data_IF_348436324453
#
_entry.id   IF_348436324453
#
_cell.length_a   1.000
_cell.length_b   1.000
_cell.length_c   1.000
_cell.angle_alpha   90.00
_cell.angle_beta   90.00
_cell.angle_gamma   90.00
#
_symmetry.space_group_name_H-M   'P 1'
#
loop_
_entity.id
_entity.type
_entity.pdbx_description
1 polymer ?
#
# COMPACT_ATOMS: atom_id res chain seq x y z
N UNK A 1 0.84 7.15 1.31
CA UNK A 1 0.94 5.96 2.13
C UNK A 1 0.63 4.30 1.22
N UNK A 2 -0.66 4.75 0.63
CA UNK A 2 -1.37 3.74 -0.10
C UNK A 2 -0.28 3.00 -1.07
N UNK A 3 0.02 3.65 -2.10
CA UNK A 3 0.69 3.26 -3.57
C UNK A 3 2.23 3.19 -3.20
N UNK A 4 2.84 3.97 -1.62
CA UNK A 4 3.80 3.26 -1.75
C UNK A 4 4.38 2.28 -1.23
N UNK A 5 3.14 1.56 -0.10
CA UNK A 5 3.55 0.36 0.80
C UNK A 5 2.46 -0.88 -0.40
N UNK A 6 1.82 -0.57 -0.98
CA UNK A 6 0.51 -1.98 -1.66
C UNK A 6 1.63 -2.69 -2.81
N UNK A 7 2.47 -2.22 -3.83
CA UNK A 7 3.30 -2.95 -4.44
C UNK A 7 4.26 -4.41 -3.65
N UNK A 8 4.17 -4.66 -1.94
CA UNK A 8 4.88 -5.73 -1.96
C UNK A 8 4.34 -6.74 -1.24
N UNK A 9 2.93 -5.96 -0.83
CA UNK A 9 1.71 -7.07 -0.51
C UNK A 9 0.88 -7.66 -1.48
N UNK A 10 0.52 -6.69 -2.67
CA UNK A 10 0.02 -7.06 -3.80
C UNK A 10 1.23 -8.57 -4.96
N UNK A 11 1.94 -8.33 -4.50
CA UNK A 11 3.04 -9.26 -5.25
C UNK A 11 3.22 -10.65 -4.44
N UNK A 12 3.09 -10.28 -2.53
CA UNK A 12 3.16 -11.51 -1.79
C UNK A 12 1.46 -12.23 -2.11
N UNK A 13 0.59 -11.48 -2.30
CA UNK A 13 -0.72 -11.88 -2.44
C UNK A 13 -0.75 -12.60 -4.03
N UNK A 14 0.02 -12.03 -4.81
CA UNK A 14 -0.10 -12.99 -6.54
C UNK A 14 0.52 -14.08 -6.08
N UNK A 15 1.39 -14.26 -5.89
CA UNK A 15 1.84 -15.31 -5.48
C UNK A 15 1.40 -16.56 -4.89
N UNK A 16 0.55 -15.92 -3.99
CA UNK A 16 -0.60 -17.05 -2.73
C UNK A 16 -1.30 -17.34 -4.11
N UNK A 17 -1.87 -16.55 -4.56
CA UNK A 17 -3.23 -16.99 -5.57
C UNK A 17 -2.80 -18.31 -6.67
N UNK A 18 -1.39 -17.46 -7.06
CA UNK A 18 -1.08 -18.72 -7.79
C UNK A 18 -0.40 -20.01 -7.37
N UNK A 19 -0.19 -19.94 -6.22
CA UNK A 19 0.18 -21.16 -5.27
C UNK A 19 -0.76 -21.99 -5.18
N UNK A 20 -2.15 -21.68 -5.25
CA UNK A 20 -3.41 -22.43 -4.64
C UNK A 20 -4.21 -22.83 -5.84
N UNK A 21 -3.10 -22.28 -7.12
CA UNK A 21 -4.32 -22.79 -8.73
C UNK A 21 -4.93 -21.66 -9.66
N UNK A 22 -4.86 -20.28 -8.81
CA UNK A 22 -5.27 -19.58 -9.82
C UNK A 22 -4.81 -18.71 -10.96
N UNK A 23 -5.28 -18.60 -11.98
CA UNK A 23 -4.92 -18.41 -13.31
C UNK A 23 -4.61 -16.64 -13.08
N UNK A 24 -3.93 -16.38 -14.62
CA UNK A 24 -3.02 -15.21 -14.49
C UNK A 24 -4.51 -13.64 -14.47
N UNK A 25 -6.02 -13.98 -15.07
CA UNK A 25 -6.82 -13.42 -14.96
C UNK A 25 -7.45 -13.25 -13.81
N UNK A 26 -7.59 -14.58 -13.15
CA UNK A 26 -8.39 -14.20 -11.28
C UNK A 26 -7.12 -13.29 -10.74
N UNK A 27 -5.87 -13.38 -10.70
CA UNK A 27 -4.86 -12.96 -9.91
C UNK A 27 -4.33 -11.77 -10.60
N UNK A 28 -5.29 -10.68 -11.86
CA UNK A 28 -4.77 -9.98 -12.35
C UNK A 28 -4.52 -8.82 -12.10
N UNK A 29 -5.68 -7.97 -10.95
CA UNK A 29 -5.70 -7.29 -9.82
C UNK A 29 -4.22 -6.89 -9.40
N UNK A 30 -3.72 -8.02 -8.97
CA UNK A 30 -2.50 -8.12 -7.85
C UNK A 30 -1.28 -7.83 -8.69
N UNK A 31 -1.21 -8.92 -9.68
CA UNK A 31 -0.25 -8.82 -10.80
C UNK A 31 0.10 -6.89 -11.32
N UNK A 32 -0.88 -6.04 -11.60
CA UNK A 32 -0.82 -4.95 -11.55
C UNK A 32 -0.24 -4.27 -10.43
N UNK A 33 -0.85 -4.08 -9.55
CA UNK A 33 -0.86 -3.45 -8.59
C UNK A 33 0.92 -3.99 -7.77
N UNK A 34 1.19 -4.63 -8.47
CA UNK A 34 2.58 -5.42 -7.54
C UNK A 34 3.80 -4.64 -8.43
N UNK A 35 3.06 -3.49 -9.44
CA UNK A 35 3.71 -2.65 -10.38
C UNK A 35 3.78 -1.36 -10.85
N UNK A 36 2.40 -1.17 -10.71
CA UNK A 36 1.79 0.09 -11.11
C UNK A 36 1.82 1.09 -10.08
N UNK A 37 1.46 0.78 -9.15
CA UNK A 37 1.79 1.95 -8.03
C UNK A 37 3.15 2.36 -7.29
N UNK A 38 4.29 1.94 -7.96
CA UNK A 38 5.79 2.55 -7.89
C UNK A 38 5.48 3.83 -8.19
N UNK A 39 5.30 3.56 -9.84
CA UNK A 39 4.49 4.78 -10.46
C UNK A 39 3.74 5.57 -9.77
N UNK A 40 2.55 5.44 -9.59
CA UNK A 40 1.00 5.69 -8.71
C UNK A 40 2.15 7.04 -7.55
N UNK A 41 2.71 5.92 -6.59
CA UNK A 41 3.57 6.46 -5.97
C UNK A 41 4.48 7.58 -5.98
N UNK A 42 5.63 7.73 -7.14
CA UNK A 42 5.81 9.16 -7.28
C UNK A 42 5.20 10.24 -8.03
N UNK A 43 4.07 9.38 -8.96
CA UNK A 43 3.84 10.83 -9.63
C UNK A 43 2.95 11.23 -7.97
N UNK A 44 2.19 10.97 -7.15
CA UNK A 44 1.76 11.45 -6.04
C UNK A 44 3.01 12.13 -5.15
N UNK A 45 4.18 11.99 -5.37
CA UNK A 45 5.10 12.99 -4.57
C UNK A 45 5.30 14.06 -5.76
N UNK A 46 5.66 13.91 -7.10
CA UNK A 46 6.17 14.91 -7.74
C UNK A 46 4.89 16.02 -8.14
N UNK A 47 4.12 15.43 -8.07
CA UNK A 47 2.78 16.37 -8.77
C UNK A 47 1.68 16.64 -7.96
N UNK A 48 1.99 15.94 -6.62
CA UNK A 48 0.37 16.61 -5.41
C UNK A 48 1.73 16.95 -4.61
N UNK A 49 2.23 16.16 -3.50
CA UNK A 49 2.70 16.08 -2.09
C UNK A 49 3.58 17.29 -1.93
N UNK A 50 4.61 17.59 -2.90
CA UNK A 50 5.62 18.02 -3.26
C UNK A 50 5.24 19.49 -3.37
N UNK A 51 4.37 19.88 -4.83
CA UNK A 51 3.68 20.95 -4.93
C UNK A 51 3.02 21.56 -3.30
N UNK A 52 1.81 20.81 -3.01
CA UNK A 52 1.22 21.35 -1.94
C UNK A 52 2.09 21.72 -0.87
N UNK A 53 2.92 21.01 -0.38
CA UNK A 53 3.82 21.49 0.27
C UNK A 53 4.43 22.53 0.37
N UNK A 54 5.13 22.95 -1.02
CA UNK A 54 5.58 24.32 -1.35
C UNK A 54 4.89 25.08 -1.20
N UNK A 55 3.39 25.41 -1.41
CA UNK A 55 2.75 26.04 -1.32
C UNK A 55 2.15 26.47 0.30
N UNK A 56 2.16 25.16 1.20
CA UNK A 56 1.89 25.47 2.30
C UNK A 56 2.64 24.36 3.33
N UNK A 57 3.66 24.75 4.11
CA UNK A 57 4.20 24.21 4.87
C UNK A 57 3.94 23.34 5.77
N UNK A 58 2.62 23.47 6.18
CA UNK A 58 1.97 23.28 7.52
C UNK A 58 0.96 22.02 6.76
N UNK A 59 0.85 22.27 5.83
CA UNK A 59 0.23 20.41 5.51
C UNK A 59 1.33 19.53 5.47
N UNK A 60 2.18 19.26 5.25
CA UNK A 60 3.26 18.46 5.72
C UNK A 60 3.01 17.50 6.99
N UNK A 61 2.75 18.50 8.06
CA UNK A 61 2.31 17.79 9.07
C UNK A 61 1.24 16.95 9.36
N UNK A 62 -0.04 17.53 9.04
CA UNK A 62 -1.32 16.82 8.77
C UNK A 62 -1.29 15.57 7.96
N UNK A 63 -0.40 15.74 6.70
CA UNK A 63 -0.13 14.41 5.61
C UNK A 63 0.80 13.48 6.29
N UNK A 64 2.05 13.67 7.02
CA UNK A 64 2.56 13.21 8.20
C UNK A 64 1.57 12.13 9.22
N UNK A 65 0.97 12.61 9.72
CA UNK A 65 -0.23 12.77 10.59
C UNK A 65 -0.88 11.21 10.16
N UNK A 66 -1.93 11.48 9.23
CA UNK A 66 -2.50 10.95 8.36
C UNK A 66 -2.05 9.37 7.71
N UNK A 67 -0.71 9.92 7.56
CA UNK A 67 0.43 8.65 7.02
C UNK A 67 0.61 7.68 8.15
N UNK A 68 1.17 7.89 9.62
CA UNK A 68 1.19 7.57 10.61
C UNK A 68 0.21 6.49 11.10
N UNK A 69 -1.26 7.45 11.16
CA UNK A 69 -2.76 6.50 11.60
C UNK A 69 -3.16 5.83 10.66
N UNK A 70 -2.80 5.61 8.94
CA UNK A 70 -2.94 4.42 7.82
C UNK A 70 -2.02 3.65 8.54
N UNK A 71 -0.82 3.76 8.71
CA UNK A 71 0.34 2.42 9.52
C UNK A 71 0.08 1.65 9.98
N UNK A 72 -0.44 2.46 11.23
CA UNK A 72 -1.00 2.22 12.80
C UNK A 72 -2.34 1.56 12.28
N UNK A 73 -3.04 1.66 12.07
CA UNK A 73 -4.22 0.81 11.50
C UNK A 73 -4.27 -0.28 10.58
N UNK A 74 -3.48 -0.42 9.92
CA UNK A 74 -2.47 -1.40 8.95
C UNK A 74 -1.94 -2.31 9.53
N UNK A 75 -1.33 -1.71 10.43
CA UNK A 75 -0.67 -2.96 11.85
C UNK A 75 -1.29 -3.36 12.57
N UNK A 76 -2.29 -3.11 12.79
CA UNK A 76 -3.59 -3.33 14.40
C UNK A 76 -4.50 -4.78 12.84
N UNK A 77 -4.43 -4.05 12.11
CA UNK A 77 -5.75 -5.07 11.11
C UNK A 77 -4.52 -6.35 10.74
N UNK A 78 -3.23 -6.21 10.29
CA UNK A 78 -2.20 -7.43 10.23
C UNK A 78 -2.27 -8.41 11.22
N UNK A 79 -1.83 -7.90 12.63
CA UNK A 79 -2.22 -8.52 13.96
C UNK A 79 -3.47 -9.50 14.17
N UNK A 80 -4.27 -8.58 14.00
CA UNK A 80 -5.76 -9.43 14.27
C UNK A 80 -5.62 -10.59 13.35
N UNK A 81 -5.52 -10.41 12.28
CA UNK A 81 -5.47 -11.17 11.16
C UNK A 81 -4.30 -12.11 11.71
N UNK A 82 -3.43 -12.31 11.73
CA UNK A 82 -2.31 -13.40 12.27
C UNK A 82 -3.10 -14.17 13.70
N UNK A 83 -3.55 -13.09 14.58
CA UNK A 83 -3.85 -14.12 15.73
C UNK A 83 -5.39 -14.84 15.46
N UNK A 84 -6.10 -14.24 14.17
CA UNK A 84 -6.94 -15.01 14.06
C UNK A 84 -6.87 -16.14 13.09
N UNK A 85 -6.16 -16.76 12.54
CA UNK A 85 -5.39 -17.65 11.72
C UNK A 85 -4.13 -18.16 12.68
N UNK A 86 -4.16 -17.95 13.61
CA UNK A 86 -3.14 -19.01 14.23
C UNK A 86 -1.84 -18.52 13.68
N UNK A 87 -1.43 -17.55 13.00
CA UNK A 87 0.32 -17.31 12.72
C UNK A 87 0.95 -16.64 13.88
N UNK A 88 0.61 -16.26 15.07
CA UNK A 88 1.08 -15.70 15.94
C UNK A 88 2.56 -15.89 16.80
#
# INVERSE_FOLDING_TARGET
MIELTAPGRSAHTAQGLRRIGLSGSERRYFDLHAVLDVKHSRDWNDEAIVPLVAEDPRRATAMAEGALIRLQCGERCFERYRAHFGLG
#
